data_IF_875459605414
#
_entry.id   IF_875459605414
#
_cell.length_a   1.000
_cell.length_b   1.000
_cell.length_c   1.000
_cell.angle_alpha   90.00
_cell.angle_beta   90.00
_cell.angle_gamma   90.00
#
_symmetry.space_group_name_H-M   'P 1'
#
loop_
_entity.id
_entity.type
_entity.pdbx_description
1 polymer ?
#
# COMPACT_ATOMS: atom_id res chain seq x y z
N UNK A 1 -3.46 -0.81 16.49
CA UNK A 1 -2.57 -1.55 15.16
C UNK A 1 -1.48 -0.95 15.03
N UNK A 2 -0.02 -1.57 14.59
CA UNK A 2 1.21 -0.79 14.14
C UNK A 2 0.90 0.41 13.08
N UNK A 3 1.47 1.08 13.56
CA UNK A 3 1.56 2.21 12.34
C UNK A 3 3.02 2.97 12.28
N UNK A 4 3.09 3.80 11.64
CA UNK A 4 4.57 4.69 11.02
C UNK A 4 4.43 5.56 10.25
N UNK A 5 5.23 6.87 10.47
CA UNK A 5 5.21 7.77 9.63
C UNK A 5 6.40 7.76 8.85
N UNK A 6 5.96 8.49 7.46
CA UNK A 6 7.41 8.91 6.56
C UNK A 6 7.06 10.12 5.66
N UNK A 7 8.28 10.56 5.57
CA UNK A 7 8.10 11.76 4.06
C UNK A 7 8.39 10.94 2.90
N UNK A 8 6.75 11.37 2.26
CA UNK A 8 6.86 10.76 1.00
C UNK A 8 5.66 11.49 0.13
N UNK A 9 5.12 11.44 -1.63
CA UNK A 9 4.09 11.70 -1.58
C UNK A 9 3.12 10.79 -1.36
N UNK A 10 1.50 11.39 -1.57
CA UNK A 10 0.75 11.06 -0.94
C UNK A 10 -0.49 10.72 -2.18
N UNK A 11 -0.53 9.19 -2.57
CA UNK A 11 -1.74 9.28 -3.83
C UNK A 11 -2.97 9.09 -2.97
N UNK A 12 -3.61 9.88 -3.40
CA UNK A 12 -5.28 9.83 -3.32
C UNK A 12 -6.16 8.34 -3.98
N UNK A 13 -5.49 6.99 -3.80
CA UNK A 13 -6.12 6.41 -4.24
C UNK A 13 -7.34 5.99 -4.34
N UNK A 14 -8.35 5.88 -4.87
CA UNK A 14 -9.94 5.59 -5.50
C UNK A 14 -9.86 4.31 -5.56
N UNK A 15 -10.52 3.25 -5.41
CA UNK A 15 -10.93 2.12 -6.04
C UNK A 15 -11.86 2.19 -7.13
N UNK A 16 -11.41 1.61 -8.60
CA UNK A 16 -12.79 1.82 -9.50
C UNK A 16 -13.78 0.68 -9.54
N UNK A 17 -15.63 1.28 -9.08
CA UNK A 17 -16.14 0.53 -8.85
C UNK A 17 -16.37 -0.86 -9.55
N UNK A 18 -16.06 -0.63 -10.84
CA UNK A 18 -16.27 -1.07 -11.84
C UNK A 18 -15.16 -2.70 -11.98
N UNK A 19 -13.98 -2.31 -11.36
CA UNK A 19 -12.43 -2.95 -11.32
C UNK A 19 -13.33 -4.61 -10.56
N UNK A 20 -11.72 -5.34 -10.51
CA UNK A 20 -11.95 -6.52 -9.28
C UNK A 20 -12.46 -6.62 -8.22
N UNK A 21 -12.70 -5.35 -7.58
CA UNK A 21 -12.34 -4.94 -6.20
C UNK A 21 -11.02 -4.99 -6.02
N UNK A 22 -10.84 -4.65 -4.32
CA UNK A 22 -9.64 -4.73 -3.59
C UNK A 22 -9.84 -5.01 -2.21
N UNK A 23 -8.88 -5.62 -1.71
CA UNK A 23 -8.71 -5.79 0.19
C UNK A 23 -7.62 -5.15 0.43
N UNK A 24 -8.21 -4.14 1.16
CA UNK A 24 -6.98 -2.93 1.81
C UNK A 24 -6.56 -3.82 2.82
N UNK A 25 -5.00 -3.76 3.26
CA UNK A 25 -4.29 -4.09 4.28
C UNK A 25 -3.77 -2.79 4.87
N UNK A 26 -3.73 -1.75 4.72
CA UNK A 26 -3.17 -0.88 5.52
C UNK A 26 -3.65 0.56 4.61
N UNK A 27 -3.80 1.78 5.51
CA UNK A 27 -4.34 2.57 5.00
C UNK A 27 -3.42 3.87 5.30
N UNK A 28 -3.56 5.18 4.44
CA UNK A 28 -2.57 6.34 4.91
C UNK A 28 -3.38 7.54 4.95
N UNK A 29 -3.22 8.12 6.36
CA UNK A 29 -3.69 9.92 6.62
C UNK A 29 -2.30 10.60 6.96
N UNK A 30 -2.85 11.83 7.20
CA UNK A 30 -1.51 13.29 7.56
C UNK A 30 -2.71 13.75 8.57
N UNK A 31 -1.72 14.45 9.28
CA UNK A 31 -2.25 15.06 10.71
C UNK A 31 -3.30 15.93 10.24
N UNK A 32 -4.16 16.30 10.79
CA UNK A 32 -5.15 16.86 10.51
C UNK A 32 -6.15 16.96 9.52
N UNK A 33 -6.02 15.44 9.04
CA UNK A 33 -7.34 15.31 7.95
C UNK A 33 -8.15 14.05 8.27
N UNK A 34 -9.01 14.22 8.21
CA UNK A 34 -10.16 13.11 8.09
C UNK A 34 -10.17 12.38 6.54
N UNK A 35 -9.86 12.85 5.94
CA UNK A 35 -9.38 11.74 4.41
C UNK A 35 -8.41 11.04 5.17
N UNK A 36 -8.97 9.67 4.57
CA UNK A 36 -8.07 8.34 4.63
C UNK A 36 -8.63 7.55 3.13
N UNK A 37 -7.26 7.45 3.09
CA UNK A 37 -6.45 6.32 1.31
C UNK A 37 -6.20 5.16 1.85
N UNK A 38 -7.12 3.90 0.92
CA UNK A 38 -6.01 2.60 0.49
C UNK A 38 -4.62 3.21 0.18
N UNK A 39 -3.30 2.72 1.13
CA UNK A 39 -2.56 2.68 0.69
C UNK A 39 -1.07 1.45 0.28
N UNK A 40 -1.73 0.51 1.04
CA UNK A 40 -1.34 -1.32 0.54
C UNK A 40 -2.72 -1.89 0.84
N UNK A 41 -2.45 -2.27 -0.54
CA UNK A 41 -4.03 -3.54 -1.00
C UNK A 41 -3.57 -4.60 -1.89
N UNK A 42 -4.77 -5.57 -1.87
CA UNK A 42 -4.39 -6.71 -2.74
C UNK A 42 -5.73 -7.02 -3.99
N UNK A 43 -5.37 -6.67 -5.06
CA UNK A 43 -6.37 -6.74 -6.05
C UNK A 43 -7.15 -8.49 -6.34
N UNK A 44 -8.51 -8.25 -6.24
CA UNK A 44 -8.75 -9.67 -6.79
C UNK A 44 -9.27 -9.75 -7.59
N UNK A 45 -7.87 -10.06 -8.86
CA UNK A 45 -7.47 -10.53 -9.85
C UNK A 45 -7.47 -12.24 -9.96
N UNK A 46 -8.60 -13.11 -10.94
CA UNK A 46 -9.05 -14.48 -10.45
C UNK A 46 -7.94 -15.15 -11.39
N UNK A 47 -6.77 -14.52 -11.85
CA UNK A 47 -5.53 -15.61 -12.10
C UNK A 47 -4.41 -14.87 -11.69
N UNK A 48 -4.34 -13.44 -11.21
CA UNK A 48 -3.10 -13.31 -10.54
C UNK A 48 -3.03 -12.58 -9.70
N UNK A 49 -1.43 -12.84 -8.53
CA UNK A 49 -1.07 -12.01 -7.10
C UNK A 49 -0.85 -10.73 -7.66
N UNK A 50 -1.93 -9.65 -7.23
CA UNK A 50 -1.30 -8.30 -7.38
C UNK A 50 -1.31 -7.63 -6.29
N UNK A 51 -0.13 -6.89 -5.72
CA UNK A 51 0.09 -5.93 -4.50
C UNK A 51 0.37 -4.88 -4.78
N UNK A 52 -0.77 -3.82 -4.47
CA UNK A 52 -0.66 -2.14 -4.85
C UNK A 52 0.25 -1.76 -3.69
N UNK A 53 1.00 -0.78 -3.38
CA UNK A 53 1.69 0.14 -2.96
C UNK A 53 1.67 1.29 -3.00
N UNK A 54 1.41 2.15 -2.82
CA UNK A 54 0.96 3.72 -2.92
C UNK A 54 2.09 4.33 -2.85
N UNK A 55 3.17 3.82 -1.37
CA UNK A 55 4.08 4.50 -0.78
C UNK A 55 5.63 4.35 -2.05
N UNK A 56 6.59 5.03 -2.02
CA UNK A 56 7.74 4.95 -2.56
C UNK A 56 8.43 5.72 -3.01
N UNK A 57 7.58 7.49 -3.14
CA UNK A 57 8.29 8.29 -4.17
C UNK A 57 9.36 9.10 -4.03
N UNK A 58 9.57 9.44 -2.01
CA UNK A 58 11.08 9.73 -1.79
C UNK A 58 11.64 8.60 -1.52
N UNK A 59 13.02 9.34 -1.93
CA UNK A 59 14.25 8.26 -1.58
C UNK A 59 14.51 7.76 0.13
N UNK A 60 14.39 8.81 0.88
CA UNK A 60 13.96 8.75 2.17
C UNK A 60 13.16 7.60 3.08
N UNK A 61 11.80 7.25 2.05
CA UNK A 61 11.12 6.34 2.23
C UNK A 61 11.48 4.92 2.42
N UNK A 62 13.04 4.60 1.33
CA UNK A 62 13.29 3.47 1.16
C UNK A 62 14.57 3.28 1.99
N UNK A 63 14.82 4.23 3.25
CA UNK A 63 15.72 4.07 4.05
C UNK A 63 15.00 3.65 5.29
N UNK A 64 13.46 3.26 5.32
CA UNK A 64 12.15 3.22 6.90
C UNK A 64 12.52 1.26 6.55
N UNK A 65 12.83 0.93 7.93
CA UNK A 65 12.80 -0.19 7.56
C UNK A 65 11.51 -0.95 7.69
N UNK A 66 10.54 -0.45 7.93
CA UNK A 66 9.00 -1.17 8.02
C UNK A 66 8.65 -1.27 6.68
N UNK A 67 9.04 0.02 6.01
CA UNK A 67 8.59 0.15 4.14
C UNK A 67 9.68 -1.18 3.60
N UNK A 68 10.67 -1.07 3.51
CA UNK A 68 11.64 -2.66 3.65
C UNK A 68 11.00 -3.87 3.51
N UNK A 69 10.38 -3.83 4.80
CA UNK A 69 10.07 -5.31 5.23
C UNK A 69 8.67 -5.08 4.60
N UNK A 70 7.81 -4.42 4.40
CA UNK A 70 6.40 -4.15 3.81
C UNK A 70 6.85 -4.72 1.79
N UNK A 71 8.26 -3.94 1.28
CA UNK A 71 8.36 -4.82 -0.33
C UNK A 71 8.50 -6.06 0.00
N UNK A 72 9.44 -6.71 1.17
CA UNK A 72 10.32 -7.76 1.08
C UNK A 72 8.63 -8.92 1.00
N UNK A 73 7.96 -8.21 1.47
CA UNK A 73 6.83 -8.97 2.13
C UNK A 73 5.69 -9.61 0.98
N UNK A 74 5.27 -7.86 0.54
CA UNK A 74 4.98 -8.08 -0.96
C UNK A 74 5.40 -9.19 -1.80
N UNK A 75 6.53 -9.23 -1.86
CA UNK A 75 7.49 -10.13 -2.95
C UNK A 75 7.15 -11.82 -2.91
N UNK A 76 7.24 -11.77 -1.46
CA UNK A 76 7.20 -13.24 -0.81
C UNK A 76 5.76 -13.74 -0.94
N UNK A 77 4.98 -12.75 -0.83
CA UNK A 77 3.52 -13.19 -0.56
C UNK A 77 3.44 -13.13 -2.48
N UNK A 78 3.41 -12.30 -3.48
CA UNK A 78 3.21 -12.42 -4.59
C UNK A 78 3.66 -13.67 -5.21
N UNK A 79 4.95 -14.01 -4.84
CA UNK A 79 5.07 -15.35 -5.43
C UNK A 79 5.36 -16.74 -4.57
N UNK A 80 4.24 -16.42 -3.74
CA UNK A 80 3.46 -17.70 -3.35
C UNK A 80 2.29 -18.55 -4.72
N UNK A 81 2.44 -19.85 -4.13
CA UNK A 81 1.86 -20.73 -5.24
C UNK A 81 0.20 -20.43 -4.76
#
# INVERSE_FOLDING_TARGET
>A
EPKFTLKDERYYYNPDPAGPGIEVLAQSSVAGSDKIYPSVFVVKHPQARIVGIALGHDAESHTIANYQNLIRNAVQWATAK
#
